data_IF_924908270259
#
_entry.id   IF_924908270259
#
_cell.length_a   1.000
_cell.length_b   1.000
_cell.length_c   1.000
_cell.angle_alpha   90.00
_cell.angle_beta   90.00
_cell.angle_gamma   90.00
#
_symmetry.space_group_name_H-M   'P 1'
#
loop_
_entity.id
_entity.type
_entity.pdbx_description
1 polymer ?
#
# COMPACT_ATOMS: atom_id res chain seq x y z
N UNK A 1 -18.34 0.47 -2.94
CA UNK A 1 -17.64 0.21 -3.33
C UNK A 1 -16.99 1.29 -3.24
N UNK A 2 -15.17 1.36 -2.33
CA UNK A 2 -14.59 2.58 -1.92
C UNK A 2 -13.25 1.56 -2.18
N UNK A 3 -11.83 2.36 -2.92
CA UNK A 3 -10.60 1.74 -3.39
C UNK A 3 -9.80 3.33 -2.82
N UNK A 4 -8.71 2.95 -2.34
CA UNK A 4 -7.60 4.22 -2.11
C UNK A 4 -6.37 3.66 -2.89
N UNK A 5 -5.61 4.44 -3.54
CA UNK A 5 -4.14 4.52 -3.49
C UNK A 5 -3.24 5.64 -2.19
N UNK A 6 -2.62 4.68 -1.53
CA UNK A 6 -1.89 5.29 -0.33
C UNK A 6 -0.46 5.51 -0.62
N UNK A 7 0.44 6.47 -1.33
CA UNK A 7 1.49 6.30 -0.72
C UNK A 7 2.30 7.22 -0.08
N UNK A 8 3.51 6.94 0.23
CA UNK A 8 4.06 7.89 1.47
C UNK A 8 5.04 9.01 0.17
N UNK A 9 4.99 10.11 0.67
CA UNK A 9 5.39 11.05 -0.37
C UNK A 9 7.01 11.47 -0.08
N UNK A 10 7.66 10.16 0.13
CA UNK A 10 9.41 10.38 0.52
C UNK A 10 10.14 10.33 -0.73
N UNK A 11 9.14 10.22 -2.18
CA UNK A 11 9.70 9.76 -2.88
C UNK A 11 9.20 10.25 -4.28
N UNK A 12 9.36 10.35 -5.48
CA UNK A 12 8.39 10.22 -6.70
C UNK A 12 7.65 8.89 -6.83
N UNK A 13 6.72 9.23 -8.09
CA UNK A 13 6.06 7.95 -8.35
C UNK A 13 6.76 7.49 -9.79
N UNK A 14 6.57 6.08 -9.04
CA UNK A 14 7.43 4.97 -10.04
C UNK A 14 6.59 4.26 -10.61
N UNK A 15 6.99 3.68 -11.76
CA UNK A 15 5.97 2.73 -12.27
C UNK A 15 5.32 1.24 -11.58
N UNK A 16 5.68 0.66 -10.69
CA UNK A 16 5.06 0.18 -9.52
C UNK A 16 4.05 0.53 -9.11
N UNK A 17 4.04 2.48 -8.30
CA UNK A 17 3.11 2.71 -7.49
C UNK A 17 2.07 3.05 -8.75
N UNK A 18 2.38 3.95 -9.50
CA UNK A 18 1.83 4.35 -10.40
C UNK A 18 0.70 2.71 -11.04
N UNK A 19 1.11 1.55 -11.50
CA UNK A 19 0.72 0.37 -11.57
C UNK A 19 -0.55 0.19 -10.82
N UNK A 20 -0.16 0.51 -9.07
CA UNK A 20 -1.01 0.00 -7.97
C UNK A 20 -1.94 0.98 -8.02
N UNK A 21 -2.07 2.52 -8.67
CA UNK A 21 -3.10 3.42 -8.46
C UNK A 21 -3.95 3.36 -9.57
N UNK A 22 -3.52 2.87 -10.92
CA UNK A 22 -3.90 2.11 -11.87
C UNK A 22 -5.42 1.17 -11.65
N UNK A 23 -4.76 0.00 -11.40
CA UNK A 23 -5.62 -1.16 -10.56
C UNK A 23 -6.45 -0.40 -9.75
N UNK A 24 -6.09 0.15 -8.36
CA UNK A 24 -7.15 0.57 -7.35
C UNK A 24 -8.09 1.37 -8.22
N UNK A 25 -7.84 2.38 -9.22
CA UNK A 25 -8.74 3.38 -9.95
C UNK A 25 -9.63 2.57 -10.56
N UNK A 26 -9.56 1.49 -11.42
CA UNK A 26 -10.06 0.80 -13.01
C UNK A 26 -10.69 0.00 -11.95
N UNK A 27 -10.23 -0.81 -10.49
CA UNK A 27 -11.46 -1.49 -9.75
C UNK A 27 -12.60 -0.32 -9.43
N UNK A 28 -12.59 0.77 -9.24
CA UNK A 28 -13.18 1.70 -8.64
C UNK A 28 -14.45 1.73 -9.40
N UNK A 29 -13.48 2.53 -10.45
CA UNK A 29 -14.68 2.85 -11.65
C UNK A 29 -15.70 1.54 -12.76
N UNK A 30 -14.67 0.24 -12.63
CA UNK A 30 -15.58 -0.97 -12.69
C UNK A 30 -16.69 -1.42 -12.73
N UNK A 31 -16.36 -0.85 -10.87
CA UNK A 31 -17.47 -1.20 -10.03
C UNK A 31 -18.62 -0.33 -9.88
N UNK A 32 -18.47 0.98 -10.15
CA UNK A 32 -18.75 2.05 -10.25
C UNK A 32 -18.92 3.01 -8.87
N UNK A 33 -17.26 2.80 -8.08
CA UNK A 33 -17.42 2.89 -6.79
C UNK A 33 -16.65 4.36 -6.96
N UNK A 34 -16.17 4.84 -5.44
CA UNK A 34 -15.14 5.17 -5.56
C UNK A 34 -13.51 5.58 -5.36
N UNK A 35 -12.65 6.12 -6.25
CA UNK A 35 -11.25 6.35 -5.87
C UNK A 35 -11.00 7.40 -4.96
N UNK A 36 -10.02 6.83 -4.26
CA UNK A 36 -9.66 7.89 -3.15
C UNK A 36 -7.78 8.02 -3.11
N UNK A 37 -7.23 8.72 -2.84
CA UNK A 37 -6.14 9.20 -2.35
C UNK A 37 -5.36 9.32 -0.86
N UNK A 38 -4.91 8.43 -0.37
CA UNK A 38 -4.35 8.96 1.24
C UNK A 38 -3.10 8.78 0.81
N UNK A 39 -2.23 9.80 1.82
CA UNK A 39 -0.92 10.55 1.99
C UNK A 39 -0.50 9.62 3.27
N UNK A 40 0.71 8.90 3.17
CA UNK A 40 1.51 8.09 4.29
C UNK A 40 2.24 9.33 4.56
N UNK A 41 1.95 10.22 5.24
CA UNK A 41 3.13 11.60 5.68
C UNK A 41 3.35 11.21 6.54
N UNK A 42 3.15 10.47 7.69
CA UNK A 42 3.61 10.48 9.19
C UNK A 42 4.97 10.11 9.58
N UNK A 43 6.47 10.06 8.83
CA UNK A 43 7.59 10.24 8.78
C UNK A 43 7.71 11.78 8.41
N UNK A 44 7.91 12.28 9.32
CA UNK A 44 7.89 13.91 9.00
C UNK A 44 9.39 14.05 8.44
N UNK A 45 10.07 13.33 8.60
CA UNK A 45 11.38 13.62 7.90
C UNK A 45 11.56 13.32 6.60
N UNK A 46 11.32 12.27 6.52
CA UNK A 46 11.40 12.11 4.82
C UNK A 46 10.20 12.59 3.72
N UNK A 47 8.80 12.53 4.13
CA UNK A 47 7.57 13.37 3.46
C UNK A 47 8.08 15.09 3.62
N UNK A 48 7.32 15.19 2.19
CA UNK A 48 8.06 16.61 1.18
C UNK A 48 6.84 16.81 0.51
N UNK A 49 6.54 17.69 0.52
CA UNK A 49 5.44 18.40 -0.47
C UNK A 49 6.02 18.54 -1.35
N UNK A 50 7.49 19.15 -2.24
CA UNK A 50 7.70 18.50 -3.57
C UNK A 50 7.19 17.14 -3.79
N UNK A 51 7.12 15.55 -3.13
CA UNK A 51 7.00 14.38 -4.10
C UNK A 51 5.01 14.20 -3.90
N UNK A 52 4.11 14.85 -2.93
CA UNK A 52 3.23 15.62 -2.85
C UNK A 52 2.55 15.70 -4.24
N UNK A 53 3.18 17.02 -4.65
CA UNK A 53 2.99 17.65 -5.78
C UNK A 53 3.49 16.74 -7.23
N UNK A 54 4.51 16.29 -6.92
CA UNK A 54 4.74 15.09 -7.80
C UNK A 54 4.05 14.16 -8.50
N UNK A 55 3.79 13.39 -7.07
CA UNK A 55 2.89 12.12 -7.08
C UNK A 55 1.41 12.31 -7.87
N UNK A 56 1.15 13.64 -7.14
CA UNK A 56 -0.52 14.45 -8.25
C UNK A 56 -0.63 14.78 -9.20
N UNK A 57 0.57 15.46 -9.85
CA UNK A 57 0.86 15.97 -11.23
C UNK A 57 1.09 14.15 -12.11
N UNK A 58 1.91 13.17 -11.94
CA UNK A 58 1.91 12.34 -12.52
C UNK A 58 0.53 11.20 -12.44
N UNK A 59 -0.34 11.88 -11.68
CA UNK A 59 -1.85 10.64 -11.05
C UNK A 59 -2.42 11.80 -12.29
N UNK A 60 -2.26 13.14 -12.40
CA UNK A 60 -3.36 13.68 -13.23
C UNK A 60 -2.71 13.56 -14.59
N UNK A 61 -0.95 13.48 -14.65
CA UNK A 61 -1.16 13.65 -16.25
C UNK A 61 -1.67 11.99 -16.85
N UNK A 62 -1.85 10.92 -15.99
CA UNK A 62 -2.16 9.35 -16.49
C UNK A 62 -3.69 9.71 -16.40
N UNK A 63 -4.33 10.91 -16.26
CA UNK A 63 -5.67 10.68 -16.10
C UNK A 63 -6.52 10.12 -14.85
N UNK A 64 -6.14 10.36 -14.01
CA UNK A 64 -6.49 9.33 -13.12
C UNK A 64 -6.59 10.07 -11.73
N UNK A 65 -8.00 10.21 -11.04
CA UNK A 65 -8.60 11.71 -10.47
C UNK A 65 -9.13 11.03 -9.05
N UNK A 66 -9.20 11.28 -8.36
CA UNK A 66 -9.37 11.18 -6.78
C UNK A 66 -11.32 11.60 -7.00
N UNK A 67 -11.80 10.99 -6.17
CA UNK A 67 -12.67 11.40 -6.20
C UNK A 67 -14.08 12.22 -5.09
N UNK A 68 -12.98 11.96 -4.09
CA UNK A 68 -12.60 12.77 -2.62
C UNK A 68 -11.09 13.74 -2.67
N UNK A 69 -11.33 14.95 -2.06
CA UNK A 69 -9.49 15.33 -1.39
C UNK A 69 -9.22 14.11 -0.78
N UNK A 70 -7.45 14.66 -1.12
CA UNK A 70 -6.67 13.48 -0.92
C UNK A 70 -6.49 13.74 1.00
N UNK A 71 -6.37 13.00 1.51
CA UNK A 71 -6.47 12.78 2.61
C UNK A 71 -4.94 12.38 2.98
N UNK A 72 -4.63 13.15 4.84
CA UNK A 72 -3.23 13.18 4.92
C UNK A 72 -3.30 12.83 6.36
N UNK A 73 -2.29 11.72 6.63
CA UNK A 73 -2.66 10.79 7.45
C UNK A 73 -1.52 11.89 8.82
N UNK A 74 -0.89 12.59 8.91
CA UNK A 74 -0.29 13.74 9.83
C UNK A 74 -1.43 15.10 10.57
N UNK A 75 -2.39 14.96 9.69
CA UNK A 75 -3.57 15.75 9.66
C UNK A 75 -4.29 14.96 10.72
N UNK A 76 -4.54 13.21 11.17
CA UNK A 76 -5.25 12.83 12.26
C UNK A 76 -4.93 11.98 13.47
N UNK A 77 -3.53 12.86 13.35
CA UNK A 77 -2.92 11.98 14.69
C UNK A 77 -3.71 11.86 16.08
N UNK A 78 -4.65 12.89 16.66
CA UNK A 78 -5.64 13.12 17.42
C UNK A 78 -6.56 11.54 17.45
N UNK A 79 -6.84 11.36 16.19
CA UNK A 79 -7.88 10.61 15.92
C UNK A 79 -7.38 9.16 16.29
N UNK A 80 -5.69 8.86 15.51
CA UNK A 80 -5.60 8.06 15.93
C UNK A 80 -5.09 7.56 17.16
N UNK A 81 -4.60 8.53 18.13
CA UNK A 81 -4.65 8.34 19.54
C UNK A 81 -5.72 8.40 20.60
N UNK A 82 -7.01 8.85 19.81
CA UNK A 82 -7.83 7.97 20.83
C UNK A 82 -8.53 6.99 20.47
N UNK A 83 -8.33 6.36 19.49
CA UNK A 83 -8.56 4.88 19.04
C UNK A 83 -7.47 4.22 19.70
N UNK A 84 -6.50 4.19 19.75
CA UNK A 84 -5.46 3.49 20.14
C UNK A 84 -5.79 3.55 21.91
N UNK A 85 -5.85 4.69 22.51
CA UNK A 85 -6.40 5.06 24.21
C UNK A 85 -8.04 3.96 24.16
N UNK A 86 -8.56 3.69 23.48
CA UNK A 86 -10.01 3.08 23.69
C UNK A 86 -9.04 1.55 23.21
N UNK A 87 -8.49 1.20 22.83
CA UNK A 87 -8.26 -0.15 23.04
C UNK A 87 -7.40 -0.72 23.98
N UNK A 88 -6.66 0.34 24.60
CA UNK A 88 -6.11 0.23 25.90
C UNK A 88 -6.96 0.19 27.25
N UNK A 89 -7.93 0.86 27.02
CA UNK A 89 -9.02 1.06 27.94
C UNK A 89 -9.76 -0.42 28.24
N UNK A 90 -10.14 -0.99 26.87
CA UNK A 90 -10.42 -2.37 26.28
C UNK A 90 -9.78 -3.60 26.81
N UNK A 91 -8.54 -2.73 26.67
CA UNK A 91 -7.51 -4.21 27.44
C UNK A 91 -6.76 -5.13 26.07
N UNK A 92 -7.33 -4.30 24.83
CA UNK A 92 -6.49 -4.98 23.31
C UNK A 92 -5.66 -4.65 23.04
N UNK A 93 -4.93 -3.71 23.65
CA UNK A 93 -3.91 -3.02 23.64
C UNK A 93 -3.06 -2.63 25.36
N UNK A 94 -1.92 -2.73 25.47
CA UNK A 94 -0.96 -1.70 26.88
C UNK A 94 -0.19 -1.52 26.61
N UNK A 95 0.11 -0.59 27.56
CA UNK A 95 1.45 0.09 28.01
C UNK A 95 2.71 -0.68 28.30
N UNK A 96 3.59 -0.68 27.49
CA UNK A 96 4.77 -0.95 27.31
C UNK A 96 6.13 0.12 27.64
N UNK A 97 6.92 -0.61 28.41
CA UNK A 97 7.97 0.82 29.52
C UNK A 97 9.74 -0.10 28.98
N UNK A 98 9.39 -1.13 27.97
CA UNK A 98 10.63 -2.12 27.96
C UNK A 98 11.70 -0.85 26.73
N UNK A 99 12.84 -0.96 27.34
CA UNK A 99 13.99 -0.13 27.07
C UNK A 99 14.64 -1.15 25.70
N UNK A 100 15.14 -0.21 24.89
CA UNK A 100 15.61 -0.10 23.70
C UNK A 100 16.90 -1.26 23.90
N UNK A 101 17.69 -1.48 24.84
CA UNK A 101 18.40 -2.12 25.41
C UNK A 101 18.37 -3.93 25.60
N UNK A 102 17.10 -3.59 26.08
CA UNK A 102 16.58 -5.34 26.56
C UNK A 102 15.93 -6.07 25.46
N UNK A 103 15.28 -4.91 24.43
CA UNK A 103 14.70 -5.47 23.12
C UNK A 103 16.02 -5.61 22.25
N UNK A 104 16.83 -5.13 21.97
CA UNK A 104 18.52 -5.68 22.19
C UNK A 104 18.61 -6.66 22.06
N UNK A 105 19.24 -6.87 23.33
CA UNK A 105 19.01 -8.00 24.41
C UNK A 105 18.44 -9.76 24.08
N UNK A 106 17.13 -9.55 23.77
CA UNK A 106 16.40 -10.36 23.25
C UNK A 106 16.22 -10.86 22.08
N UNK A 107 16.64 -10.26 20.93
CA UNK A 107 16.98 -9.90 19.26
C UNK A 107 17.99 -10.98 19.51
N UNK A 108 19.34 -10.28 20.20
CA UNK A 108 20.39 -11.60 19.96
C UNK A 108 20.32 -13.04 20.68
N UNK A 109 19.77 -12.96 21.57
CA UNK A 109 19.35 -14.46 22.09
C UNK A 109 18.41 -15.14 21.32
N UNK A 110 17.29 -14.63 20.23
CA UNK A 110 16.57 -15.30 19.36
C UNK A 110 17.51 -15.81 18.18
N UNK A 111 18.33 -14.81 17.89
CA UNK A 111 19.32 -14.79 16.28
C UNK A 111 20.54 -15.70 16.90
N UNK A 112 20.69 -15.96 18.07
CA UNK A 112 21.29 -17.23 18.68
C UNK A 112 20.95 -18.86 18.61
N UNK A 113 19.55 -18.60 18.49
CA UNK A 113 19.08 -19.45 19.35
C UNK A 113 18.31 -20.40 17.66
N UNK A 114 18.71 -19.17 16.56
CA UNK A 114 18.00 -19.37 15.22
C UNK A 114 16.62 -19.48 15.33
N UNK A 115 15.46 -18.56 15.85
CA UNK A 115 14.70 -17.89 16.02
C UNK A 115 14.37 -16.82 14.97
N UNK A 116 13.25 -16.53 14.61
CA UNK A 116 13.08 -15.02 14.07
C UNK A 116 13.35 -14.04 15.42
N UNK A 117 13.55 -12.69 15.07
CA UNK A 117 13.75 -11.66 16.15
C UNK A 117 12.17 -11.08 16.58
N UNK A 118 11.52 -11.06 17.48
CA UNK A 118 10.13 -11.08 17.58
C UNK A 118 10.26 -10.12 18.95
N UNK A 119 9.14 -9.10 19.69
CA UNK A 119 8.80 -9.04 20.78
C UNK A 119 8.39 -9.69 21.84
N UNK A 120 9.23 -10.15 22.83
CA UNK A 120 9.21 -11.18 23.82
C UNK A 120 7.43 -11.35 24.48
N UNK A 121 6.50 -10.48 24.43
CA UNK A 121 5.49 -9.99 25.61
C UNK A 121 5.72 -9.37 26.76
N UNK A 122 6.91 -9.55 26.98
CA UNK A 122 7.11 -9.04 28.48
C UNK A 122 6.23 -7.95 29.26
N UNK A 123 5.30 -6.94 28.82
CA UNK A 123 4.76 -6.30 29.37
C UNK A 123 3.75 -6.54 29.29
N UNK A 124 2.80 -7.60 28.56
CA UNK A 124 1.81 -8.22 27.76
C UNK A 124 0.58 -7.90 29.80
N UNK A 125 1.01 -8.29 30.16
CA UNK A 125 0.34 -9.18 31.33
C UNK A 125 0.66 -8.14 32.90
N UNK A 126 2.06 -7.28 32.36
CA UNK A 126 2.21 -6.24 34.06
C UNK A 126 0.82 -5.16 33.92
N UNK A 127 -0.24 -5.04 33.45
CA UNK A 127 -1.20 -3.96 33.57
C UNK A 127 -0.68 -2.56 33.77
N UNK A 128 0.46 -2.29 32.98
CA UNK A 128 1.09 -0.74 33.40
C UNK A 128 0.92 0.18 33.61
N UNK A 129 0.27 1.09 34.14
CA UNK A 129 -0.44 2.65 33.49
C UNK A 129 0.52 2.82 32.23
N UNK A 130 -0.71 3.56 31.87
CA UNK A 130 0.14 4.35 30.10
C UNK A 130 0.48 5.93 30.94
N UNK A 131 2.08 6.15 30.70
CA UNK A 131 2.43 6.94 30.94
C UNK A 131 3.11 7.49 29.71
N UNK A 132 3.66 9.47 29.49
CA UNK A 132 4.20 9.79 28.76
C UNK A 132 5.58 8.66 28.81
N UNK A 133 6.05 8.75 27.22
CA UNK A 133 6.95 8.07 26.91
C UNK A 133 7.31 7.02 26.81
N UNK A 134 5.86 5.91 27.39
CA UNK A 134 6.03 4.64 26.96
C UNK A 134 5.03 4.29 25.69
N UNK A 135 5.63 3.44 25.04
CA UNK A 135 4.84 2.54 24.01
C UNK A 135 3.60 2.41 24.64
N UNK A 136 2.49 1.91 23.32
CA UNK A 136 1.27 1.33 23.12
C UNK A 136 1.53 0.14 22.31
N UNK A 137 1.14 -0.85 22.42
CA UNK A 137 1.62 -2.09 21.75
C UNK A 137 0.42 -2.71 21.65
N UNK A 138 -0.87 -3.47 20.66
CA UNK A 138 -1.55 -3.86 20.10
C UNK A 138 -1.34 -5.62 20.88
N UNK A 139 -2.49 -6.29 21.52
CA UNK A 139 -2.70 -7.43 21.67
C UNK A 139 -2.90 -8.47 20.84
N UNK A 140 -2.03 -9.14 19.95
CA UNK A 140 -2.16 -9.79 18.85
C UNK A 140 -3.01 -11.12 19.30
N UNK A 141 -3.35 -12.14 18.99
CA UNK A 141 -4.31 -13.07 19.61
C UNK A 141 -2.61 -14.32 19.15
N UNK A 142 -2.75 -14.75 20.53
CA UNK A 142 -1.23 -15.86 20.83
C UNK A 142 -1.53 -17.30 20.23
N UNK A 143 -2.61 -17.54 19.98
CA UNK A 143 -3.12 -19.07 19.30
C UNK A 143 -4.11 -18.79 18.05
N UNK A 144 -4.42 -19.94 17.43
CA UNK A 144 -5.01 -20.10 16.46
C UNK A 144 -4.14 -19.53 15.15
N UNK A 145 -5.09 -18.70 13.99
CA UNK A 145 -4.28 -18.43 12.63
C UNK A 145 -5.05 -17.53 12.52
N UNK A 146 -4.37 -16.27 11.58
CA UNK A 146 -5.53 -14.79 11.49
C UNK A 146 -4.94 -15.59 9.52
N UNK A 147 -6.23 -14.98 8.98
CA UNK A 147 -6.03 -15.31 7.15
C UNK A 147 -6.91 -14.70 7.06
N UNK A 148 -6.61 -14.32 5.72
CA UNK A 148 -7.39 -13.48 4.67
C UNK A 148 -7.60 -14.57 3.23
N UNK A 149 -8.72 -14.14 2.31
CA UNK A 149 -8.73 -14.68 1.01
C UNK A 149 -8.32 -13.85 0.31
N UNK A 150 -7.04 -13.72 -0.26
CA UNK A 150 -6.57 -11.88 -1.42
C UNK A 150 -7.23 -12.84 -2.83
N UNK A 151 -8.22 -11.89 -3.70
CA UNK A 151 -8.28 -12.03 -4.97
C UNK A 151 -7.43 -12.31 -5.96
N UNK A 152 -5.95 -12.42 -5.77
CA UNK A 152 -4.93 -12.43 -6.86
C UNK A 152 -4.31 -14.08 -5.97
N UNK A 153 -3.78 -13.33 -4.64
CA UNK A 153 -2.84 -14.49 -4.08
C UNK A 153 -3.54 -15.71 -3.54
N UNK A 154 -5.09 -15.96 -3.83
CA UNK A 154 -6.06 -16.60 -3.11
C UNK A 154 -6.17 -16.83 -1.06
N UNK A 155 -5.90 -18.07 -0.90
CA UNK A 155 -6.15 -18.32 1.01
C UNK A 155 -4.50 -17.84 1.42
N UNK A 156 -4.48 -16.34 2.01
CA UNK A 156 -3.38 -16.60 2.85
C UNK A 156 -3.28 -16.56 4.24
N UNK A 157 -2.30 -17.68 5.36
CA UNK A 157 -2.91 -17.38 6.27
C UNK A 157 -1.35 -17.90 7.23
N UNK A 158 -1.21 -17.33 8.79
CA UNK A 158 0.13 -17.48 8.97
C UNK A 158 -0.84 -17.46 10.75
N UNK A 159 0.17 -18.75 11.02
CA UNK A 159 -0.12 -19.36 13.08
C UNK A 159 0.13 -18.02 13.72
N UNK A 160 -0.84 -17.27 14.71
CA UNK A 160 -0.23 -16.44 15.21
C UNK A 160 0.59 -16.37 16.37
N UNK A 161 0.96 -17.43 16.48
CA UNK A 161 2.64 -17.63 16.92
C UNK A 161 3.91 -17.12 16.66
N UNK A 162 3.42 -16.87 15.55
CA UNK A 162 4.59 -16.00 14.43
C UNK A 162 4.62 -14.52 14.64
N UNK A 163 3.40 -14.34 15.01
CA UNK A 163 3.05 -12.68 15.25
C UNK A 163 3.47 -12.26 16.48
N UNK A 164 4.15 -11.38 16.56
CA UNK A 164 4.15 -10.24 17.94
C UNK A 164 3.06 -9.35 18.07
N UNK A 165 3.44 -8.83 19.75
CA UNK A 165 2.77 -7.22 19.48
C UNK A 165 3.02 -6.11 19.13
N UNK A 166 3.00 -5.43 18.16
CA UNK A 166 3.57 -4.77 17.84
C UNK A 166 3.29 -3.31 18.07
N UNK A 167 3.64 -1.95 18.73
CA UNK A 167 3.51 -0.59 18.66
C UNK A 167 2.76 -0.24 17.86
N UNK A 168 1.58 0.44 18.21
CA UNK A 168 0.53 1.09 17.52
C UNK A 168 0.85 2.58 17.56
N UNK A 169 1.74 2.72 18.98
CA UNK A 169 1.97 4.39 19.30
C UNK A 169 3.13 4.45 19.70
N UNK A 170 4.32 5.28 19.36
CA UNK A 170 5.75 5.34 19.85
C UNK A 170 5.55 6.13 20.91
N UNK A 171 6.69 6.29 21.45
CA UNK A 171 7.19 6.75 23.05
C UNK A 171 7.34 8.43 22.85
N UNK A 172 7.37 8.95 21.40
CA UNK A 172 6.87 10.27 21.14
C UNK A 172 5.34 10.55 20.74
N UNK A 173 4.65 9.56 21.10
CA UNK A 173 3.53 9.89 21.07
C UNK A 173 2.45 9.47 19.42
N UNK A 174 3.40 8.92 18.20
CA UNK A 174 3.39 9.17 16.89
C UNK A 174 2.88 8.00 16.80
N UNK A 175 1.84 8.00 16.00
CA UNK A 175 1.14 6.39 15.59
C UNK A 175 2.31 5.40 14.84
N UNK A 176 1.80 4.32 14.50
CA UNK A 176 2.66 3.87 13.46
C UNK A 176 1.94 3.10 12.41
N UNK A 177 2.67 2.80 11.38
CA UNK A 177 1.73 2.72 10.03
C UNK A 177 0.60 1.80 9.98
N UNK A 178 1.21 0.25 10.84
CA UNK A 178 -0.06 -0.18 10.32
C UNK A 178 -1.33 -0.05 11.39
N UNK A 179 -0.86 0.35 11.80
CA UNK A 179 -2.11 1.29 13.19
C UNK A 179 -2.93 2.35 12.17
N UNK A 180 -1.95 3.58 11.77
CA UNK A 180 -2.83 4.47 10.98
C UNK A 180 -3.48 3.96 9.65
N UNK A 181 -2.66 2.98 8.96
CA UNK A 181 -3.37 2.44 7.84
C UNK A 181 -4.66 1.97 8.13
N UNK A 182 -5.04 0.79 9.15
CA UNK A 182 -6.31 0.23 9.16
C UNK A 182 -7.33 0.90 9.84
N UNK A 183 -6.84 2.56 10.93
CA UNK A 183 -7.82 2.77 10.95
C UNK A 183 -8.23 4.31 9.97
N UNK A 184 -7.19 4.67 8.99
CA UNK A 184 -7.54 5.40 8.07
C UNK A 184 -8.51 4.84 6.81
N UNK A 185 -8.41 2.84 6.55
CA UNK A 185 -8.92 2.46 5.90
C UNK A 185 -10.70 2.58 6.53
N UNK A 186 -10.51 2.21 7.77
CA UNK A 186 -11.76 1.87 8.68
C UNK A 186 -12.57 3.61 8.62
N UNK A 187 -12.00 4.44 8.79
CA UNK A 187 -12.43 6.04 8.41
C UNK A 187 -13.17 6.36 7.37
N UNK A 188 -12.45 6.08 5.71
CA UNK A 188 -12.62 5.93 4.68
C UNK A 188 -13.76 5.13 4.10
N UNK A 189 -14.14 4.43 4.70
CA UNK A 189 -15.00 3.08 4.73
C UNK A 189 -13.94 2.21 3.36
N UNK A 190 -13.32 1.96 3.32
CA UNK A 190 -12.53 1.00 2.16
C UNK A 190 -13.01 -0.17 2.36
N UNK A 191 -13.22 -0.50 1.03
CA UNK A 191 -13.99 -1.59 0.84
C UNK A 191 -13.18 -2.60 0.04
N UNK A 192 -12.12 -2.39 -0.72
CA UNK A 192 -10.99 -3.01 -1.32
C UNK A 192 -9.78 -2.79 -1.29
N UNK A 193 -8.86 -3.34 -0.66
CA UNK A 193 -7.65 -2.38 -0.31
C UNK A 193 -6.39 -3.13 -1.61
N UNK A 194 -6.22 -2.50 -2.56
CA UNK A 194 -5.33 -2.80 -3.63
C UNK A 194 -3.81 -2.39 -3.65
N UNK A 195 -2.64 -3.16 -3.82
CA UNK A 195 -1.54 -2.81 -3.12
C UNK A 195 -0.41 -4.34 -3.16
N UNK A 196 1.04 -3.61 -3.57
CA UNK A 196 2.12 -4.18 -3.31
C UNK A 196 1.92 -5.46 -2.70
N UNK A 197 2.80 -6.57 -3.23
CA UNK A 197 2.81 -7.86 -1.98
C UNK A 197 3.42 -8.14 -1.34
N UNK A 198 4.71 -6.83 -1.01
CA UNK A 198 5.48 -6.93 0.11
C UNK A 198 4.82 -6.32 1.54
N UNK A 199 3.25 -5.77 1.34
CA UNK A 199 2.39 -5.57 2.28
C UNK A 199 1.57 -6.79 2.79
N UNK A 200 1.72 -8.48 2.52
CA UNK A 200 1.05 -9.02 2.99
C UNK A 200 1.11 -9.32 4.38
N UNK A 201 2.52 -8.87 5.09
CA UNK A 201 2.76 -9.57 6.70
C UNK A 201 1.90 -8.00 7.30
N UNK A 202 1.50 -6.74 6.99
CA UNK A 202 1.07 -6.20 7.35
C UNK A 202 -0.27 -6.30 7.64
N UNK A 203 -0.99 -6.58 6.44
CA UNK A 203 -2.36 -6.86 5.72
C UNK A 203 -2.79 -8.40 7.43
N UNK A 204 -2.24 -9.48 7.62
CA UNK A 204 -2.35 -9.92 9.13
C UNK A 204 -2.24 -9.27 10.45
N UNK A 205 -1.60 -8.33 10.26
CA UNK A 205 -1.37 -7.36 11.99
C UNK A 205 -2.87 -6.71 11.51
N UNK A 206 -3.14 -5.87 10.43
CA UNK A 206 -4.37 -4.98 10.55
C UNK A 206 -5.41 -5.39 10.45
N UNK A 207 -5.73 -6.52 9.89
CA UNK A 207 -7.21 -7.47 9.98
C UNK A 207 -7.31 -8.02 11.69
N UNK A 208 -6.09 -7.79 12.44
CA UNK A 208 -6.85 -7.97 13.98
C UNK A 208 -6.95 -6.84 14.30
N UNK A 209 -6.61 -5.28 14.13
CA UNK A 209 -7.33 -4.35 14.02
C UNK A 209 -8.78 -4.68 14.02
N UNK A 210 -8.61 -4.83 12.49
CA UNK A 210 -10.50 -4.43 12.38
C UNK A 210 -11.21 -4.99 13.47
N UNK A 211 -10.73 -6.62 14.02
CA UNK A 211 -11.65 -7.44 14.38
C UNK A 211 -11.61 -6.96 15.51
N UNK A 212 -10.20 -6.23 16.52
CA UNK A 212 -10.85 -5.69 18.06
C UNK A 212 -11.35 -4.23 17.95
N UNK A 213 -11.46 -3.38 16.66
CA UNK A 213 -13.15 -2.96 16.57
C UNK A 213 -14.64 -3.06 16.07
N UNK A 214 -14.54 -4.82 15.88
CA UNK A 214 -15.87 -4.98 15.65
C UNK A 214 -16.11 -4.28 14.22
N UNK A 215 -15.07 -4.10 13.25
CA UNK A 215 -15.13 -3.52 11.73
C UNK A 215 -15.37 -5.07 10.74
N UNK A 216 -16.17 -4.58 9.78
CA UNK A 216 -16.20 -5.32 8.66
C UNK A 216 -14.58 -5.19 8.25
N UNK A 217 -13.49 -6.56 7.99
CA UNK A 217 -12.16 -6.37 6.86
C UNK A 217 -12.81 -5.96 5.50
N UNK A 218 -12.04 -5.54 4.95
CA UNK A 218 -12.08 -4.62 3.53
C UNK A 218 -11.39 -6.07 2.61
N UNK A 219 -11.42 -5.86 1.11
CA UNK A 219 -11.04 -6.98 0.33
C UNK A 219 -9.69 -6.74 -0.07
N UNK A 220 -8.93 -7.81 -0.11
CA UNK A 220 -7.32 -7.40 0.05
C UNK A 220 -7.02 -8.18 -1.74
N UNK A 221 -6.34 -7.61 -2.75
CA UNK A 221 -5.51 -7.63 -3.87
C UNK A 221 -3.98 -7.16 -3.66
N UNK A 222 -3.25 -7.96 -3.73
CA UNK A 222 -1.74 -8.27 -3.36
C UNK A 222 -1.02 -7.79 -4.57
N UNK A 223 -0.73 -7.01 -5.29
CA UNK A 223 -0.16 -7.05 -6.65
C UNK A 223 1.32 -7.45 -6.70
N UNK A 224 1.39 -8.56 -7.23
CA UNK A 224 3.24 -8.70 -7.15
C UNK A 224 4.13 -7.79 -8.08
N UNK A 225 5.59 -7.91 -7.49
CA UNK A 225 6.28 -7.09 -7.88
C UNK A 225 6.72 -6.67 -9.32
N UNK A 226 6.99 -5.95 -9.64
CA UNK A 226 7.33 -5.32 -11.29
C UNK A 226 8.98 -5.63 -10.68
N UNK A 227 9.60 -6.71 -11.67
CA UNK A 227 11.29 -7.05 -11.49
C UNK A 227 11.65 -6.00 -12.74
N UNK A 228 13.27 -6.28 -12.65
CA UNK A 228 14.31 -5.48 -13.82
C UNK A 228 14.00 -6.76 -14.95
N UNK A 229 14.41 -6.39 -16.21
CA UNK A 229 14.98 -7.58 -16.89
C UNK A 229 15.68 -9.03 -16.78
N UNK A 230 16.78 -8.75 -15.84
CA UNK A 230 17.07 -10.10 -15.06
C UNK A 230 16.12 -10.58 -13.84
N UNK A 231 15.16 -9.94 -13.72
CA UNK A 231 14.84 -10.78 -12.53
C UNK A 231 14.95 -9.95 -10.99
N UNK A 232 15.83 -8.88 -10.76
CA UNK A 232 15.76 -8.18 -9.63
C UNK A 232 14.23 -6.67 -9.36
N UNK A 233 15.15 -6.41 -8.18
CA UNK A 233 13.73 -5.29 -8.08
C UNK A 233 14.11 -4.24 -8.60
N UNK A 234 13.53 -3.95 -9.93
CA UNK A 234 13.57 -2.82 -10.36
C UNK A 234 14.33 -1.79 -9.78
N UNK A 235 15.44 -0.85 -10.19
CA UNK A 235 15.95 0.44 -9.81
C UNK A 235 16.07 1.85 -10.77
N UNK A 236 16.06 2.63 -10.38
CA UNK A 236 16.07 3.63 -10.92
C UNK A 236 16.66 3.93 -12.37
N UNK A 237 17.95 3.03 -12.52
CA UNK A 237 18.98 2.70 -13.71
C UNK A 237 18.16 1.74 -14.08
N UNK A 238 17.04 0.86 -14.21
CA UNK A 238 16.32 -0.09 -15.00
C UNK A 238 15.22 0.32 -14.77
N UNK A 239 14.61 1.40 -14.99
CA UNK A 239 13.22 1.95 -15.52
C UNK A 239 12.42 1.87 -14.43
N UNK A 240 12.71 2.35 -12.78
CA UNK A 240 12.19 2.78 -11.89
C UNK A 240 12.33 4.50 -12.01
N UNK A 241 12.25 4.95 -13.27
CA UNK A 241 11.99 6.46 -13.02
C UNK A 241 10.69 6.50 -12.79
N UNK A 242 10.43 8.29 -12.52
CA UNK A 242 9.20 8.90 -12.06
C UNK A 242 8.31 8.96 -13.30
N UNK A 243 7.29 8.98 -13.02
CA UNK A 243 5.94 8.55 -14.35
C UNK A 243 6.34 9.97 -14.76
N UNK A 244 6.64 11.31 -14.20
CA UNK A 244 6.75 12.87 -14.91
C UNK A 244 8.03 12.67 -15.75
N UNK A 245 9.07 11.86 -15.89
CA UNK A 245 10.27 11.69 -16.41
C UNK A 245 9.85 10.84 -17.99
N UNK A 246 8.61 10.09 -17.87
CA UNK A 246 8.44 9.30 -18.88
C UNK A 246 7.72 10.68 -19.93
N UNK A 247 6.85 11.18 -19.15
CA UNK A 247 6.17 12.29 -19.91
C UNK A 247 6.95 13.78 -20.57
N UNK A 248 8.02 13.90 -19.67
CA UNK A 248 8.90 14.59 -20.52
C UNK A 248 9.95 13.89 -21.96
N UNK A 249 10.13 12.68 -21.66
CA UNK A 249 10.56 11.99 -22.69
C UNK A 249 9.74 11.47 -24.16
N UNK A 250 8.52 12.31 -24.02
CA UNK A 250 7.27 12.46 -25.24
C UNK A 250 6.67 10.71 -25.25
N UNK A 251 6.62 10.46 -23.99
CA UNK A 251 5.57 9.44 -24.14
C UNK A 251 4.13 9.87 -23.45
N UNK A 252 3.03 8.93 -24.25
CA UNK A 252 1.76 9.42 -24.39
C UNK A 252 1.34 8.80 -22.82
N UNK A 253 0.36 9.34 -22.42
CA UNK A 253 -0.36 8.51 -21.65
C UNK A 253 -1.64 7.49 -21.81
N UNK A 254 -1.53 7.45 -22.24
CA UNK A 254 -2.67 6.11 -23.17
C UNK A 254 -1.71 4.32 -23.28
N UNK A 255 -0.13 5.03 -23.93
CA UNK A 255 0.95 4.06 -23.86
C UNK A 255 1.56 3.61 -22.56
N UNK A 256 1.62 4.61 -22.03
CA UNK A 256 1.62 4.50 -20.41
C UNK A 256 0.83 3.66 -19.48
N UNK A 257 -0.66 4.25 -19.75
CA UNK A 257 -1.54 3.12 -18.93
C UNK A 257 -1.76 1.51 -19.50
N UNK A 258 -2.06 1.56 -20.69
CA UNK A 258 -2.08 0.14 -21.61
C UNK A 258 -0.45 -0.17 -20.94
N UNK A 259 0.91 -0.30 -20.99
CA UNK A 259 1.61 -0.63 -20.59
C UNK A 259 1.73 -1.05 -19.02
N UNK A 260 1.17 -0.55 -18.44
CA UNK A 260 0.92 -0.46 -16.90
C UNK A 260 0.35 -1.69 -16.85
N UNK A 261 -0.81 -1.55 -17.03
CA UNK A 261 -1.96 -2.79 -17.07
C UNK A 261 -1.22 -4.40 -17.54
N UNK A 262 -0.56 -4.02 -18.60
CA UNK A 262 0.15 -5.11 -19.27
C UNK A 262 0.83 -6.17 -18.42
N UNK A 263 1.54 -4.84 -17.28
CA UNK A 263 2.15 -5.56 -16.61
C UNK A 263 1.88 -6.52 -14.88
N UNK A 264 0.93 -7.05 -15.58
CA UNK A 264 -0.05 -7.84 -14.71
C UNK A 264 -1.39 -8.05 -15.06
N UNK A 265 -2.17 -7.60 -15.91
CA UNK A 265 -3.69 -8.01 -16.53
C UNK A 265 -3.18 -8.13 -17.46
N UNK A 266 -4.32 -9.18 -18.62
CA UNK A 266 -4.44 -9.29 -19.56
C UNK A 266 -5.80 -9.74 -20.08
N UNK A 267 -6.60 -8.83 -21.32
CA UNK A 267 -7.99 -9.59 -21.46
C UNK A 267 -8.23 -10.40 -22.96
N UNK A 268 -8.32 -11.80 -23.25
CA UNK A 268 -8.25 -11.96 -24.42
C UNK A 268 -6.81 -12.27 -24.85
N UNK A 269 -6.91 -12.06 -26.40
CA UNK A 269 -5.81 -11.67 -26.85
C UNK A 269 -5.80 -10.07 -27.62
N UNK A 270 -6.00 -9.06 -26.65
CA UNK A 270 -6.10 -7.98 -27.25
C UNK A 270 -4.91 -7.16 -26.18
N UNK A 271 -4.45 -6.60 -27.14
CA UNK A 271 -3.11 -5.76 -26.59
C UNK A 271 -3.51 -3.77 -25.98
N UNK A 272 -4.03 -3.63 -27.21
CA UNK A 272 -4.34 -2.43 -27.23
C UNK A 272 -5.51 -1.93 -26.84
N UNK A 273 -5.94 -0.90 -25.76
CA UNK A 273 -7.18 -0.69 -25.39
C UNK A 273 -7.57 0.83 -25.01
N UNK A 274 -9.03 1.10 -25.29
CA UNK A 274 -9.30 2.40 -24.74
C UNK A 274 -9.41 2.95 -23.35
N UNK A 275 -9.65 3.53 -22.76
CA UNK A 275 -10.01 4.06 -21.05
C UNK A 275 -11.37 3.40 -21.05
N UNK A 276 -12.64 3.14 -22.38
CA UNK A 276 -13.90 2.70 -21.78
C UNK A 276 -13.88 0.93 -21.87
N UNK A 277 -12.72 0.79 -22.79
CA UNK A 277 -12.48 -0.96 -22.94
C UNK A 277 -11.69 -1.40 -21.51
N UNK A 278 -11.32 -0.69 -20.88
CA UNK A 278 -10.25 -1.22 -19.75
C UNK A 278 -11.57 -0.70 -18.16
N UNK A 279 -12.03 0.24 -18.15
CA UNK A 279 -13.12 0.16 -17.46
C UNK A 279 -14.00 -1.01 -17.41
N UNK A 280 -14.42 -1.44 -18.89
CA UNK A 280 -15.17 -1.93 -19.23
C UNK A 280 -15.19 -3.74 -18.71
N UNK A 281 -13.66 -4.18 -19.24
CA UNK A 281 -12.98 -5.32 -18.95
C UNK A 281 -11.98 -5.65 -17.52
N UNK A 282 -11.80 -4.62 -16.85
CA UNK A 282 -11.09 -4.33 -16.32
C UNK A 282 -11.58 -5.55 -15.05
N UNK A 283 -11.26 -6.73 -14.69
CA UNK A 283 -11.41 -7.63 -13.03
C UNK A 283 -10.33 -8.12 -12.29
N UNK A 284 -10.26 -7.24 -11.00
CA UNK A 284 -8.96 -7.83 -9.97
C UNK A 284 -8.41 -9.24 -9.85
N UNK A 285 -9.92 -9.95 -10.07
CA UNK A 285 -9.33 -11.50 -9.95
C UNK A 285 -9.02 -12.27 -11.12
N UNK A 286 -8.56 -11.47 -12.53
CA UNK A 286 -8.07 -11.67 -13.65
C UNK A 286 -6.17 -11.27 -13.53
N UNK A 287 -5.78 -10.94 -12.67
CA UNK A 287 -4.59 -9.91 -12.00
C UNK A 287 -3.97 -11.35 -11.58
N UNK A 288 -2.63 -11.59 -13.02
CA UNK A 288 -1.53 -12.42 -12.82
C UNK A 288 -1.14 -13.05 -11.42
N UNK A 289 -0.72 -13.58 -10.73
CA UNK A 289 -0.32 -14.19 -9.24
C UNK A 289 1.35 -13.79 -9.02
N UNK A 290 1.91 -13.87 -10.15
CA UNK A 290 3.40 -13.60 -10.94
C UNK A 290 4.07 -12.37 -11.37
N UNK A 291 4.92 -12.09 -10.82
CA UNK A 291 5.65 -11.14 -10.63
C UNK A 291 5.69 -10.86 -12.57
N UNK A 292 5.52 -9.63 -12.76
CA UNK A 292 5.68 -9.05 -13.92
C UNK A 292 7.37 -8.06 -14.31
N UNK A 293 7.99 -8.90 -15.62
CA UNK A 293 9.19 -7.89 -15.62
C UNK A 293 8.98 -6.62 -16.72
N UNK A 294 9.80 -5.68 -16.22
CA UNK A 294 9.84 -4.33 -17.03
C UNK A 294 10.59 -4.57 -18.39
N UNK A 295 9.88 -4.00 -19.58
CA UNK A 295 10.15 -3.84 -20.72
C UNK A 295 10.27 -2.66 -21.73
N UNK A 296 11.57 -1.99 -21.32
CA UNK A 296 11.71 -0.91 -22.32
C UNK A 296 11.04 -1.22 -23.82
N UNK A 297 11.34 -2.09 -24.30
CA UNK A 297 10.95 -2.38 -26.19
C UNK A 297 9.08 -2.21 -26.25
N UNK A 298 8.82 -2.91 -25.34
CA UNK A 298 7.52 -3.31 -25.28
C UNK A 298 6.74 -1.82 -24.99
N UNK A 299 6.97 -0.87 -23.85
CA UNK A 299 6.70 0.44 -23.51
C UNK A 299 6.94 1.13 -24.83
N UNK A 300 7.73 0.99 -25.49
CA UNK A 300 8.64 1.57 -27.11
C UNK A 300 7.21 1.38 -28.35
N UNK A 301 6.81 -0.08 -28.04
CA UNK A 301 5.94 -0.55 -28.88
C UNK A 301 4.51 -0.24 -28.78
N UNK A 302 4.18 0.31 -27.40
CA UNK A 302 2.99 0.67 -27.48
C UNK A 302 2.94 2.60 -27.71
N UNK A 303 3.93 3.07 -27.19
CA UNK A 303 4.14 4.43 -27.44
C UNK A 303 3.74 4.91 -28.92
N UNK A 304 5.15 3.98 -29.71
CA UNK A 304 4.95 3.90 -31.36
C UNK A 304 3.64 4.26 -32.10
N UNK A 305 2.29 2.95 -31.11
CA UNK A 305 1.24 2.71 -31.87
C UNK A 305 0.66 4.04 -31.67
N UNK A 306 0.02 4.37 -30.49
CA UNK A 306 -0.42 5.38 -29.83
C UNK A 306 -0.11 6.73 -30.66
N UNK A 307 0.96 7.21 -30.74
CA UNK A 307 1.79 8.24 -31.58
C UNK A 307 1.42 8.46 -33.29
N UNK A 308 1.09 6.96 -33.86
CA UNK A 308 0.48 6.93 -35.20
C UNK A 308 -1.01 6.84 -35.03
N UNK A 309 -2.21 6.35 -34.16
CA UNK A 309 -3.43 7.23 -34.08
C UNK A 309 -3.48 8.68 -33.78
N UNK A 310 -2.56 9.35 -32.88
CA UNK A 310 -3.12 10.85 -32.37
C UNK A 310 -2.93 11.44 -33.29
N UNK A 311 -4.43 12.19 -33.26
CA UNK A 311 -3.89 13.51 -34.32
C UNK A 311 -2.91 14.76 -33.41
N UNK A 312 -1.70 14.90 -35.11
CA UNK A 312 -0.78 15.73 -34.80
C UNK A 312 -1.08 17.08 -34.23
N UNK A 313 -2.55 17.93 -34.37
CA UNK A 313 -2.93 18.42 -33.85
C UNK A 313 -2.84 18.79 -32.23
N UNK A 314 -3.17 17.52 -32.08
CA UNK A 314 -3.04 16.77 -30.27
C UNK A 314 -1.60 16.50 -29.49
N UNK A 315 -0.70 16.31 -30.57
CA UNK A 315 0.86 16.33 -30.28
C UNK A 315 1.48 17.64 -29.96
N UNK A 316 0.48 18.51 -30.43
CA UNK A 316 1.01 20.02 -30.02
C UNK A 316 0.52 20.71 -28.37
N UNK A 317 -0.23 20.15 -28.24
CA UNK A 317 -0.50 20.21 -26.66
C UNK A 317 -0.18 19.80 -25.15
N UNK A 318 1.12 18.50 -26.02
CA UNK A 318 1.77 17.55 -24.74
C UNK A 318 3.07 18.37 -24.81
#
# INVERSE_FOLDING_TARGET
MRTRFAPSPTGHLHIGGARTAIFAWLHAKAQKGKFLIRFEDTDKERSKQEFVNSILSSLSWLGIEADEEPLFQSSRQTKHKEIALDLLNKGLAYSCNVSPERLEEVRKIQQQNKQQPRYDGFSRDLNLPHEEGNVIRFKMPLEGETSFEDKILKKISINNKELDDFIIIRSDGSPTYNFCAAVDDIEMEITTVIRGDDHITNTLKQINIFNALEVDIPEYAHLPMVLSPEGKRLSKREGALDINEYKKMGYLKEAMINYLIKLGWTYKEQEIFSEEELIKYFDIQNVNSSAAKFSQKLLDFYNNHYLKETNINSLYAY
#
